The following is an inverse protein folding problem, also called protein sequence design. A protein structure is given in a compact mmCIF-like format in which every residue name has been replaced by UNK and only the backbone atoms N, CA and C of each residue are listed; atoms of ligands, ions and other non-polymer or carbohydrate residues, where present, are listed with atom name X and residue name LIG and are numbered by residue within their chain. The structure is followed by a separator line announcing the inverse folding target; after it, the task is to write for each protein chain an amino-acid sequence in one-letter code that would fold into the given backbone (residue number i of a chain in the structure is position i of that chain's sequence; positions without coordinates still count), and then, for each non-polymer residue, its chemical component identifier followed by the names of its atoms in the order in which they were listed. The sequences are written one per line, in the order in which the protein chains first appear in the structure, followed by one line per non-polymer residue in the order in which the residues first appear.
data_IF_752718157057
#
_entry.id   IF_752718157057
#
_cell.length_a   1.000
_cell.length_b   1.000
_cell.length_c   1.000
_cell.angle_alpha   90.00
_cell.angle_beta   90.00
_cell.angle_gamma   90.00
#
_symmetry.space_group_name_H-M   'P 1'
#
loop_
_entity.id
_entity.type
_entity.pdbx_description
1 polymer ?
#
# COMPACT_ATOMS: atom_id res chain seq x y z
N UNK A 1 -14.85 0.50 -34.77
CA UNK A 1 -13.59 1.11 -34.21
C UNK A 1 -14.25 2.37 -32.82
N UNK A 2 -13.79 1.90 -31.74
CA UNK A 2 -14.51 2.47 -30.50
C UNK A 2 -13.88 3.35 -29.98
N UNK A 3 -14.27 5.23 -30.36
CA UNK A 3 -13.73 6.19 -30.07
C UNK A 3 -13.59 6.46 -28.47
N UNK A 4 -11.97 6.23 -28.51
CA UNK A 4 -12.11 6.94 -26.73
C UNK A 4 -12.35 8.70 -27.10
N UNK A 5 -13.28 8.69 -25.66
CA UNK A 5 -13.13 9.99 -25.00
C UNK A 5 -12.43 10.79 -24.99
N UNK A 6 -12.51 12.01 -24.41
CA UNK A 6 -11.16 12.84 -24.20
C UNK A 6 -11.18 12.57 -22.74
N UNK A 7 -9.61 12.25 -22.19
CA UNK A 7 -9.11 12.12 -20.92
C UNK A 7 -9.85 13.08 -19.88
N UNK A 8 -11.09 12.34 -18.78
CA UNK A 8 -11.69 13.20 -17.47
C UNK A 8 -10.44 13.81 -16.99
N UNK A 9 -10.13 15.11 -17.20
CA UNK A 9 -9.73 15.89 -16.32
C UNK A 9 -10.09 16.40 -14.97
N UNK A 10 -9.24 15.87 -13.79
CA UNK A 10 -10.21 16.86 -12.52
C UNK A 10 -10.29 18.37 -12.74
N UNK A 11 -9.69 18.66 -13.39
CA UNK A 11 -9.42 20.45 -13.77
C UNK A 11 -8.74 21.01 -12.02
N UNK A 12 -7.97 21.66 -12.57
CA UNK A 12 -7.15 22.13 -11.62
C UNK A 12 -8.13 23.64 -11.18
N UNK A 13 -8.39 23.98 -9.68
CA UNK A 13 -8.85 24.87 -9.65
C UNK A 13 -8.35 26.25 -9.43
N UNK A 14 -6.91 26.23 -9.58
CA UNK A 14 -6.29 27.21 -9.95
C UNK A 14 -5.60 28.29 -8.79
N UNK A 15 -6.23 27.32 -7.48
CA UNK A 15 -5.62 27.91 -6.15
C UNK A 15 -4.23 26.39 -5.75
N UNK A 16 -4.16 25.43 -6.06
CA UNK A 16 -3.71 24.61 -5.81
C UNK A 16 -1.87 25.17 -5.58
N UNK A 17 -1.16 24.74 -4.92
CA UNK A 17 0.06 25.44 -5.18
C UNK A 17 0.78 24.18 -6.35
N UNK A 18 1.31 25.30 -6.89
CA UNK A 18 2.39 24.93 -8.27
C UNK A 18 3.19 23.76 -7.89
N UNK A 19 3.64 22.51 -7.49
CA UNK A 19 4.87 22.06 -7.43
C UNK A 19 5.93 22.38 -8.33
N UNK A 20 6.72 22.80 -8.02
CA UNK A 20 7.93 23.62 -9.01
C UNK A 20 8.64 22.02 -9.94
N UNK A 21 8.75 21.77 -11.40
CA UNK A 21 9.45 20.79 -11.89
C UNK A 21 10.69 20.60 -11.24
N UNK A 22 11.40 19.62 -11.52
CA UNK A 22 12.56 19.21 -11.52
C UNK A 22 13.78 19.94 -12.70
N UNK A 23 14.67 20.74 -12.21
CA UNK A 23 15.78 21.43 -12.75
C UNK A 23 16.63 20.65 -13.81
N UNK A 24 16.97 18.96 -13.13
CA UNK A 24 17.57 18.12 -13.76
C UNK A 24 17.13 16.93 -13.53
N UNK A 25 17.39 15.88 -14.55
CA UNK A 25 16.95 14.24 -14.37
C UNK A 25 17.19 13.80 -13.07
N UNK A 26 16.37 13.36 -12.03
CA UNK A 26 16.49 12.47 -10.77
C UNK A 26 17.38 11.28 -11.42
N UNK A 27 18.12 10.80 -10.80
CA UNK A 27 19.27 9.39 -11.07
C UNK A 27 18.58 8.09 -11.47
N UNK A 28 17.44 8.27 -10.21
CA UNK A 28 17.02 6.70 -9.67
C UNK A 28 15.20 7.44 -9.14
N UNK A 29 14.04 6.74 -9.98
CA UNK A 29 13.22 7.20 -9.18
C UNK A 29 12.26 5.92 -9.16
N UNK A 30 12.90 4.73 -9.21
CA UNK A 30 12.35 3.11 -8.61
C UNK A 30 11.54 3.94 -7.05
N UNK A 31 10.14 3.10 -7.52
CA UNK A 31 9.37 2.75 -6.57
C UNK A 31 8.57 1.54 -6.72
N UNK A 32 7.57 1.28 -4.84
CA UNK A 32 6.92 0.03 -5.39
C UNK A 32 5.68 0.07 -6.61
N UNK A 33 5.76 -0.69 -7.03
CA UNK A 33 4.56 -0.87 -8.12
C UNK A 33 3.05 -0.90 -7.42
N UNK A 34 2.05 -1.05 -8.44
CA UNK A 34 1.02 -0.81 -7.72
C UNK A 34 0.26 -2.31 -6.97
N UNK A 35 0.53 -3.09 -7.24
CA UNK A 35 0.53 -4.43 -6.46
C UNK A 35 1.17 -4.71 -5.46
N UNK A 36 2.60 -4.21 -5.64
CA UNK A 36 3.41 -4.28 -4.08
C UNK A 36 3.03 -3.45 -2.88
N UNK A 37 2.23 -2.50 -3.84
CA UNK A 37 1.66 -1.06 -2.67
C UNK A 37 0.37 -1.88 -2.29
N UNK A 38 0.10 -2.35 -3.24
CA UNK A 38 -1.84 -2.79 -2.89
C UNK A 38 -1.35 -4.22 -1.58
N UNK A 39 0.09 -5.12 -1.88
CA UNK A 39 0.11 -6.32 -1.09
C UNK A 39 0.56 -5.89 0.67
N UNK A 40 1.52 -4.59 0.81
CA UNK A 40 2.01 -4.00 1.80
C UNK A 40 0.48 -3.53 2.75
N UNK A 41 -0.28 -2.47 1.93
CA UNK A 41 -1.67 -2.21 2.75
C UNK A 41 -2.31 -3.47 2.97
N UNK A 42 -2.24 -4.59 2.49
CA UNK A 42 -3.00 -5.43 2.92
C UNK A 42 -2.68 -6.51 3.82
N UNK A 43 -0.62 -6.23 4.20
CA UNK A 43 -0.26 -6.95 5.20
C UNK A 43 -0.38 -5.87 6.53
N UNK A 44 -0.84 -4.45 6.13
CA UNK A 44 -0.47 -3.70 7.08
C UNK A 44 -1.36 -3.72 8.57
N UNK A 45 -2.69 -4.33 8.31
CA UNK A 45 -3.94 -4.32 9.19
C UNK A 45 -4.11 -5.55 9.05
N UNK A 46 -5.21 -6.16 10.04
CA UNK A 46 -6.19 -7.57 10.01
C UNK A 46 -7.75 -7.20 9.99
N UNK A 47 -7.63 -5.75 9.35
CA UNK A 47 -9.54 -5.42 9.52
C UNK A 47 -9.76 -4.56 7.89
N UNK A 48 -11.00 -4.77 8.11
CA UNK A 48 -11.57 -4.48 6.64
C UNK A 48 -13.20 -4.27 6.49
N UNK A 49 -13.44 -3.63 5.25
CA UNK A 49 -15.08 -3.66 5.16
C UNK A 49 -15.29 -4.61 3.59
N UNK A 50 -16.18 -5.62 4.22
CA UNK A 50 -16.40 -6.91 2.98
C UNK A 50 -17.72 -6.15 2.34
N UNK A 51 -17.52 -5.88 0.84
CA UNK A 51 -18.76 -5.84 -0.12
C UNK A 51 -19.17 -7.32 -0.41
N UNK A 52 -20.67 -7.66 -0.30
CA UNK A 52 -20.62 -8.68 -0.64
C UNK A 52 -22.12 -8.48 -1.62
N UNK A 53 -23.49 -9.56 -1.98
CA UNK A 53 -24.23 -9.16 -2.32
C UNK A 53 -25.45 -10.07 -1.57
N UNK A 54 -26.52 -9.03 -1.21
CA UNK A 54 -27.95 -10.05 -0.47
C UNK A 54 -28.51 -10.68 -1.49
N UNK A 55 -29.50 -11.81 -1.01
CA UNK A 55 -29.87 -12.74 -1.90
C UNK A 55 -30.94 -12.08 -2.61
N UNK A 56 -31.18 -10.30 -2.30
CA UNK A 56 -32.53 -9.83 -3.57
C UNK A 56 -31.00 -9.17 -4.15
N UNK A 57 -29.66 -9.09 -4.25
CA UNK A 57 -28.99 -8.95 -4.92
C UNK A 57 -28.24 -7.09 -5.04
N UNK A 58 -28.99 -6.71 -3.47
CA UNK A 58 -28.23 -5.60 -2.86
C UNK A 58 -26.60 -5.47 -2.83
N UNK A 59 -25.82 -4.42 -2.45
CA UNK A 59 -24.52 -4.05 -1.97
C UNK A 59 -24.89 -4.20 -0.63
N UNK A 60 -23.93 -5.36 0.23
CA UNK A 60 -23.95 -4.95 1.40
C UNK A 60 -22.66 -4.87 2.35
N UNK A 61 -22.35 -3.89 2.78
CA UNK A 61 -20.98 -3.64 3.62
C UNK A 61 -20.81 -4.21 5.07
N UNK A 62 -19.76 -5.15 5.14
CA UNK A 62 -19.66 -5.56 6.76
C UNK A 62 -18.30 -5.62 7.28
N UNK A 63 -18.35 -5.09 8.33
CA UNK A 63 -16.67 -5.04 8.96
C UNK A 63 -16.67 -6.29 8.81
N UNK A 64 -15.29 -6.58 8.81
CA UNK A 64 -14.76 -8.06 8.95
C UNK A 64 -13.39 -8.30 9.18
N UNK A 65 -12.86 -9.15 9.86
CA UNK A 65 -11.24 -9.15 9.94
C UNK A 65 -10.80 -10.63 9.12
N UNK A 66 -9.34 -10.30 8.68
CA UNK A 66 -8.93 -11.34 8.10
C UNK A 66 -7.35 -11.34 8.36
N UNK A 67 -7.18 -12.94 8.07
CA UNK A 67 -5.83 -12.62 7.95
C UNK A 67 -4.90 -12.73 6.14
N UNK A 68 -3.82 -13.51 5.58
CA UNK A 68 -3.21 -13.30 4.59
C UNK A 68 -2.72 -14.84 4.50
N UNK A 69 -3.31 -15.35 2.98
CA UNK A 69 -3.01 -16.21 2.35
C UNK A 69 -2.20 -16.10 1.52
N UNK A 70 -0.32 -16.01 1.35
CA UNK A 70 0.07 -15.31 0.04
C UNK A 70 -0.45 -14.06 -0.55
N UNK A 71 -1.25 -13.42 0.50
CA UNK A 71 -1.56 -12.00 0.20
C UNK A 71 -3.07 -12.18 -0.41
N UNK A 72 -3.72 -13.39 -0.01
CA UNK A 72 -5.07 -13.70 0.03
C UNK A 72 -6.11 -13.75 0.76
N UNK A 73 -7.07 -12.86 0.99
CA UNK A 73 -7.23 -12.26 2.31
C UNK A 73 -8.29 -13.57 2.67
N UNK A 74 -8.12 -14.34 4.30
CA UNK A 74 -8.85 -15.46 4.51
C UNK A 74 -9.30 -14.64 5.83
N UNK A 75 -10.93 -15.15 5.54
CA UNK A 75 -12.17 -14.73 6.26
C UNK A 75 -12.20 -15.61 7.28
N UNK A 76 -12.77 -15.22 8.46
CA UNK A 76 -13.53 -16.35 9.28
C UNK A 76 -14.96 -15.93 9.77
N UNK A 77 -16.04 -16.62 9.35
CA UNK A 77 -17.35 -16.16 8.85
C UNK A 77 -18.52 -17.01 9.45
N UNK A 78 -19.63 -16.37 10.52
CA UNK A 78 -20.34 -16.86 10.36
C UNK A 78 -21.44 -17.25 9.58
N UNK A 79 -22.10 -18.44 9.32
CA UNK A 79 -22.88 -18.73 8.27
C UNK A 79 -24.27 -18.48 8.68
N UNK A 80 -24.80 -17.43 9.94
CA UNK A 80 -26.04 -16.92 10.31
C UNK A 80 -25.37 -15.20 10.33
N UNK A 81 -24.40 -15.00 9.70
CA UNK A 81 -24.13 -13.58 9.98
C UNK A 81 -25.30 -12.83 7.95
N UNK A 82 -25.02 -12.10 7.55
CA UNK A 82 -26.06 -11.59 6.76
C UNK A 82 -24.65 -11.79 5.79
N UNK A 83 -23.66 -11.30 5.60
CA UNK A 83 -21.95 -11.82 4.79
C UNK A 83 -21.92 -12.92 4.58
N UNK A 84 -21.82 -13.80 5.79
CA UNK A 84 -21.98 -15.15 5.40
C UNK A 84 -22.91 -16.08 4.54
N UNK A 85 -24.56 -15.72 4.45
CA UNK A 85 -25.04 -15.95 4.36
C UNK A 85 -25.03 -15.88 2.40
N UNK A 86 -24.65 -14.41 2.38
CA UNK A 86 -24.20 -13.58 1.20
C UNK A 86 -23.27 -14.63 0.16
N UNK A 87 -22.10 -14.38 0.84
CA UNK A 87 -21.00 -15.27 0.15
C UNK A 87 -21.26 -16.82 -0.33
N UNK A 88 -21.97 -17.68 0.59
CA UNK A 88 -22.59 -18.93 -0.03
C UNK A 88 -23.56 -18.80 -0.89
N UNK A 89 -24.53 -17.52 -1.05
CA UNK A 89 -25.28 -18.14 -2.08
C UNK A 89 -25.09 -16.98 -3.62
N UNK A 90 -23.74 -15.92 -2.98
CA UNK A 90 -22.69 -15.41 -4.42
C UNK A 90 -21.58 -15.35 -3.98
N UNK A 91 -20.71 -15.92 -5.02
CA UNK A 91 -19.54 -15.81 -4.09
C UNK A 91 -18.36 -14.30 -4.60
N UNK A 92 -19.41 -13.32 -5.18
CA UNK A 92 -18.47 -12.07 -5.76
C UNK A 92 -18.54 -11.37 -4.34
N UNK A 93 -17.22 -11.26 -4.22
CA UNK A 93 -17.08 -9.79 -2.83
C UNK A 93 -15.74 -8.98 -3.33
N UNK A 94 -15.51 -8.36 -2.66
CA UNK A 94 -14.37 -6.96 -2.63
C UNK A 94 -14.41 -6.91 -1.01
N UNK A 95 -12.98 -6.85 -0.70
CA UNK A 95 -12.51 -6.16 0.39
C UNK A 95 -11.97 -4.29 0.04
N UNK A 96 -12.65 -3.43 1.27
CA UNK A 96 -11.92 -2.25 1.02
C UNK A 96 -10.79 -1.99 2.58
N UNK A 97 -9.40 -2.29 2.20
CA UNK A 97 -8.32 -1.95 3.27
C UNK A 97 -7.52 -0.77 3.46
N UNK A 98 -7.98 -0.06 4.80
CA UNK A 98 -7.15 1.31 4.97
C UNK A 98 -5.98 1.20 5.79
N UNK A 99 -4.74 1.17 5.23
CA UNK A 99 -3.24 1.00 5.90
C UNK A 99 -3.65 2.08 7.25
N UNK A 100 -2.99 1.80 8.43
CA UNK A 100 -3.05 2.91 9.87
C UNK A 100 -2.60 3.92 9.46
N UNK A 101 -3.78 4.53 9.76
CA UNK A 101 -3.67 5.87 9.79
C UNK A 101 -2.27 6.91 9.92
N UNK A 102 -1.67 7.22 9.31
CA UNK A 102 -0.67 8.27 9.82
C UNK A 102 -0.98 9.45 9.72
N UNK A 103 -1.94 9.84 9.03
CA UNK A 103 -2.15 11.36 8.92
C UNK A 103 -3.21 11.79 9.34
N UNK A 104 -3.32 13.04 10.27
CA UNK A 104 -4.66 14.10 10.39
C UNK A 104 -5.76 13.66 9.32
N UNK A 105 -5.29 13.71 7.84
CA UNK A 105 -6.52 14.14 7.08
C UNK A 105 -7.10 12.28 6.46
N UNK A 106 -7.77 11.95 6.79
CA UNK A 106 -8.50 10.68 6.41
C UNK A 106 -8.03 10.31 4.77
N UNK A 107 -8.46 11.40 3.72
CA UNK A 107 -7.80 11.47 2.46
C UNK A 107 -6.44 11.06 1.89
N UNK A 108 -5.42 11.09 2.85
CA UNK A 108 -4.30 11.46 2.46
C UNK A 108 -3.88 9.80 2.66
N UNK A 109 -4.96 8.44 3.78
CA UNK A 109 -4.01 7.40 3.74
C UNK A 109 -4.23 6.99 3.21
N UNK A 110 -3.25 5.98 2.87
CA UNK A 110 -3.25 4.70 1.96
C UNK A 110 -4.64 3.65 1.83
N UNK A 111 -4.82 2.93 0.69
CA UNK A 111 -5.75 2.12 0.87
C UNK A 111 -6.45 1.38 -0.98
N UNK A 112 -6.63 0.38 -0.65
CA UNK A 112 -6.99 -0.47 -1.67
C UNK A 112 -8.18 -1.52 -1.61
N UNK A 113 -8.96 -1.79 -3.00
CA UNK A 113 -10.05 -2.53 -2.96
C UNK A 113 -9.31 -3.67 -3.67
N UNK A 114 -9.48 -4.72 -2.92
CA UNK A 114 -9.26 -6.44 -3.91
C UNK A 114 -10.65 -6.86 -4.10
N UNK A 115 -10.95 -7.09 -5.41
CA UNK A 115 -12.00 -7.47 -5.73
C UNK A 115 -12.01 -9.34 -6.96
N UNK A 116 -12.94 -9.92 -6.31
CA UNK A 116 -12.90 -10.81 -7.31
C UNK A 116 -14.07 -11.87 -6.82
N UNK A 117 -13.49 -13.36 -5.96
CA UNK A 117 -14.56 -14.34 -5.68
C UNK A 117 -14.37 -15.02 -4.65
N UNK A 118 -14.93 -15.40 -3.30
CA UNK A 118 -14.56 -16.18 -2.63
C UNK A 118 -14.72 -17.23 -2.94
N UNK A 119 -13.83 -18.42 -2.02
CA UNK A 119 -13.49 -19.77 -1.95
C UNK A 119 -13.76 -20.20 -0.84
N UNK A 120 -14.81 -21.38 -0.50
CA UNK A 120 -14.02 -22.52 0.94
C UNK A 120 -12.76 -23.49 0.55
N UNK A 121 -11.71 -22.88 1.39
CA UNK A 121 -10.83 -23.87 1.30
C UNK A 121 -10.51 -25.23 1.57
N UNK A 122 -9.96 -26.25 1.07
CA UNK A 122 -10.30 -27.50 0.94
C UNK A 122 -8.84 -28.16 1.40
N UNK A 123 -8.78 -29.49 2.19
CA UNK A 123 -7.45 -30.00 2.33
C UNK A 123 -6.27 -29.02 3.12
N UNK A 124 -5.07 -29.33 2.32
CA UNK A 124 -3.91 -28.35 2.85
C UNK A 124 -3.49 -26.88 2.77
N UNK A 125 -4.76 -26.46 1.67
CA UNK A 125 -5.26 -24.86 1.90
C UNK A 125 -5.86 -24.12 2.81
N UNK A 126 -6.80 -25.48 3.26
CA UNK A 126 -8.00 -25.22 4.74
C UNK A 126 -6.99 -25.24 5.38
N UNK A 127 -5.95 -25.86 5.69
CA UNK A 127 -4.83 -25.64 6.79
C UNK A 127 -4.41 -24.69 7.23
N UNK A 128 -3.62 -24.37 5.99
CA UNK A 128 -2.82 -22.92 6.08
C UNK A 128 -3.45 -21.61 5.72
N UNK A 129 -4.84 -21.88 5.40
CA UNK A 129 -5.79 -20.65 5.30
C UNK A 129 -6.07 -20.62 7.19
N UNK A 130 -6.47 -21.80 8.06
CA UNK A 130 -6.82 -21.31 9.41
C UNK A 130 -5.90 -21.00 10.13
N UNK A 131 -4.22 -21.32 10.14
CA UNK A 131 -3.40 -20.91 10.38
C UNK A 131 -2.99 -19.43 10.44
N UNK A 132 -3.28 -19.03 8.88
CA UNK A 132 -3.02 -17.28 8.63
C UNK A 132 -3.85 -16.43 9.08
N UNK A 133 -4.99 -16.91 9.61
CA UNK A 133 -6.46 -15.86 9.82
C UNK A 133 -5.82 -15.96 11.57
N UNK A 134 -5.89 -17.35 12.26
CA UNK A 134 -5.41 -17.14 13.59
C UNK A 134 -4.06 -16.65 13.82
N UNK A 135 -3.20 -16.48 13.26
CA UNK A 135 -1.82 -15.52 13.38
C UNK A 135 -2.32 -14.34 13.21
N UNK A 136 -3.26 -13.65 12.36
CA UNK A 136 -3.64 -12.35 12.27
C UNK A 136 -4.61 -11.67 13.13
N UNK A 137 -5.45 -12.83 13.96
CA UNK A 137 -6.60 -13.04 14.18
C UNK A 137 -6.66 -13.97 15.68
N UNK A 138 -5.96 -13.17 17.05
CA UNK A 138 -6.31 -14.13 17.82
C UNK A 138 -6.92 -14.38 18.46
N UNK A 139 -8.36 -13.99 18.67
CA UNK A 139 -9.61 -14.08 19.24
C UNK A 139 -9.92 -15.46 18.71
N UNK A 140 -10.17 -15.60 16.92
CA UNK A 140 -10.67 -16.16 15.85
C UNK A 140 -10.34 -17.72 16.43
N UNK A 141 -9.43 -17.74 17.57
CA UNK A 141 -9.31 -19.33 18.53
C UNK A 141 -10.67 -19.66 19.33
N UNK A 142 -11.39 -18.89 19.46
CA UNK A 142 -12.51 -19.03 20.34
C UNK A 142 -13.68 -19.75 19.40
N UNK A 143 -13.60 -19.27 18.01
CA UNK A 143 -14.97 -19.36 16.69
C UNK A 143 -14.95 -20.39 15.93
N UNK A 144 -13.68 -20.47 15.34
CA UNK A 144 -13.25 -20.92 13.98
C UNK A 144 -13.33 -22.68 13.86
N UNK A 145 -13.12 -22.98 14.90
CA UNK A 145 -13.74 -24.26 14.89
C UNK A 145 -15.14 -24.86 15.12
N UNK A 146 -15.95 -23.56 14.97
CA UNK A 146 -17.52 -23.69 15.29
C UNK A 146 -18.21 -24.31 14.19
N UNK A 147 -19.03 -24.74 14.36
CA UNK A 147 -19.61 -25.85 12.65
C UNK A 147 -20.65 -24.94 12.38
N UNK A 148 -20.93 -23.47 12.99
CA UNK A 148 -21.32 -23.02 12.18
C UNK A 148 -20.83 -21.60 11.45
N UNK A 149 -19.07 -21.46 11.37
CA UNK A 149 -18.17 -20.71 10.65
C UNK A 149 -17.19 -21.43 10.11
N UNK A 150 -17.72 -20.88 8.48
CA UNK A 150 -16.66 -21.15 6.86
C UNK A 150 -15.29 -20.44 7.22
N UNK A 151 -15.04 -20.96 7.02
CA UNK A 151 -13.10 -20.41 6.64
C UNK A 151 -13.66 -20.05 4.96
N UNK A 152 -13.56 -18.65 4.25
CA UNK A 152 -12.85 -18.44 2.75
C UNK A 152 -11.87 -17.67 2.30
N UNK A 153 -11.26 -17.81 0.89
CA UNK A 153 -10.07 -17.57 0.31
C UNK A 153 -10.78 -16.35 -0.36
N UNK A 154 -10.34 -14.94 -0.40
CA UNK A 154 -10.29 -14.35 -0.97
C UNK A 154 -9.67 -14.63 -2.72
N UNK A 155 -10.12 -15.49 -3.87
CA UNK A 155 -9.41 -15.12 -4.87
C UNK A 155 -9.65 -13.75 -6.00
N UNK A 156 -8.24 -12.80 -5.31
CA UNK A 156 -8.28 -11.77 -5.99
C UNK A 156 -8.26 -11.82 -7.65
N UNK A 157 -8.73 -11.06 -8.27
CA UNK A 157 -9.16 -11.23 -9.63
C UNK A 157 -8.21 -9.27 -10.00
N UNK A 158 -8.83 -8.31 -9.39
CA UNK A 158 -8.18 -7.23 -9.47
C UNK A 158 -8.11 -6.22 -8.59
N UNK A 159 -7.32 -4.95 -8.30
CA UNK A 159 -6.86 -4.01 -7.90
C UNK A 159 -7.70 -2.94 -7.77
N UNK A 160 -8.16 -1.63 -7.20
CA UNK A 160 -7.92 -0.84 -7.43
C UNK A 160 -7.49 -0.11 -6.21
N UNK A 161 -5.91 0.40 -6.25
CA UNK A 161 -5.03 1.10 -5.19
C UNK A 161 -4.78 2.97 -5.02
N UNK A 162 -5.38 3.39 -4.32
CA UNK A 162 -5.09 4.84 -3.61
C UNK A 162 -4.25 5.07 -2.69
N UNK A 163 -2.70 5.69 -2.87
CA UNK A 163 -1.80 5.87 -2.05
C UNK A 163 -1.80 6.83 -1.36
N UNK A 164 -2.76 7.50 -1.12
CA UNK A 164 -3.07 8.87 -0.62
C UNK A 164 -3.48 10.24 -1.88
N UNK A 165 -3.15 11.63 -1.68
CA UNK A 165 -3.29 11.99 -3.00
C UNK A 165 -2.42 12.09 -3.94
N UNK A 166 -2.93 12.38 -5.38
CA UNK A 166 -2.45 12.24 -6.72
C UNK A 166 -1.76 10.86 -7.06
N UNK A 167 -1.87 9.75 -6.41
CA UNK A 167 -1.55 8.49 -6.38
C UNK A 167 -2.52 7.38 -6.63
N UNK A 168 -2.68 6.92 -7.64
CA UNK A 168 -4.19 5.53 -7.38
C UNK A 168 -3.62 4.82 -9.26
N UNK A 169 -3.95 3.77 -9.26
CA UNK A 169 -3.58 2.83 -10.17
C UNK A 169 -4.49 1.85 -9.43
N UNK A 170 -4.66 1.05 -11.19
CA UNK A 170 -5.52 -0.40 -10.55
C UNK A 170 -4.28 -1.66 -11.47
N UNK A 171 -4.30 -2.65 -11.04
CA UNK A 171 -3.38 -3.71 -11.17
C UNK A 171 -4.32 -5.05 -11.49
N UNK A 172 -3.94 -6.11 -12.09
CA UNK A 172 -4.64 -7.56 -12.09
C UNK A 172 -4.25 -8.27 -10.60
N UNK A 173 -4.94 -9.19 -10.49
CA UNK A 173 -5.02 -10.14 -9.60
C UNK A 173 -3.98 -11.08 -9.86
N UNK A 174 -3.25 -11.13 -10.81
CA UNK A 174 -2.46 -12.24 -11.06
C UNK A 174 -1.11 -11.12 -10.92
N UNK A 175 -0.46 -10.05 -11.25
CA UNK A 175 0.34 -8.88 -10.62
C UNK A 175 0.08 -8.45 -9.19
N UNK A 176 -0.77 -8.92 -8.14
CA UNK A 176 -1.12 -8.65 -6.94
C UNK A 176 -0.58 -9.56 -6.34
N UNK A 177 -0.78 -11.17 -6.90
CA UNK A 177 -0.40 -12.57 -6.32
C UNK A 177 1.48 -12.77 -6.35
N UNK A 178 1.61 -12.37 -7.76
CA UNK A 178 3.32 -12.94 -7.58
C UNK A 178 4.08 -10.73 -6.87
N UNK A 179 3.21 -9.92 -6.60
CA UNK A 179 3.94 -9.27 -5.82
C UNK A 179 4.55 -9.52 -4.40
N UNK A 180 5.34 -8.42 -3.68
CA UNK A 180 5.69 -8.72 -2.29
C UNK A 180 4.90 -7.73 -1.69
N UNK A 181 5.14 -7.93 -0.26
CA UNK A 181 4.67 -6.43 0.52
C UNK A 181 6.25 -5.88 1.13
N UNK A 182 5.78 -4.74 1.00
CA UNK A 182 7.27 -3.94 1.16
C UNK A 182 8.11 -3.91 2.55
N UNK A 183 9.24 -4.61 2.69
CA UNK A 183 9.98 -5.80 3.91
C UNK A 183 10.16 -4.40 4.86
N UNK A 184 10.47 -2.79 4.43
CA UNK A 184 10.57 -1.41 4.73
C UNK A 184 9.67 -0.74 5.21
N UNK A 185 9.15 0.00 4.56
CA UNK A 185 7.83 0.88 4.46
C UNK A 185 6.92 0.67 5.72
N UNK A 186 6.47 -0.42 6.15
CA UNK A 186 5.80 -0.46 7.73
C UNK A 186 6.81 -0.30 8.86
N UNK A 187 7.95 -0.56 8.67
CA UNK A 187 8.71 0.02 10.01
C UNK A 187 9.46 0.64 9.83
N UNK A 188 9.34 1.50 8.73
CA UNK A 188 10.85 2.94 8.34
C UNK A 188 10.33 4.14 9.36
N UNK A 189 9.37 4.27 10.40
CA UNK A 189 8.61 5.72 10.87
C UNK A 189 9.79 5.95 11.79
N UNK A 190 10.68 5.34 12.62
CA UNK A 190 11.98 5.76 13.38
C UNK A 190 12.90 6.01 12.57
N UNK A 191 13.32 5.09 11.49
CA UNK A 191 14.41 5.59 10.62
C UNK A 191 14.44 6.83 10.02
N UNK A 192 13.14 7.14 9.48
CA UNK A 192 12.60 8.15 8.83
C UNK A 192 12.29 9.67 9.98
N UNK A 193 12.22 9.53 11.38
CA UNK A 193 12.24 10.55 11.99
C UNK A 193 13.72 10.93 12.35
N UNK A 194 14.99 9.22 12.61
CA UNK A 194 16.08 9.91 12.75
C UNK A 194 16.67 10.54 11.60
N UNK A 195 16.50 10.06 9.91
CA UNK A 195 17.17 10.82 9.04
C UNK A 195 16.82 12.67 9.57
N UNK A 196 15.62 12.56 9.57
CA UNK A 196 14.68 14.15 9.34
C UNK A 196 15.58 15.08 11.14
N UNK A 197 15.80 14.54 12.35
CA UNK A 197 16.79 14.64 12.97
C UNK A 197 18.08 15.06 13.10
N UNK A 198 18.70 14.62 12.01
CA UNK A 198 20.30 14.00 12.96
C UNK A 198 20.97 14.20 11.30
N UNK A 199 19.79 14.17 10.22
CA UNK A 199 20.52 14.07 8.52
C UNK A 199 19.78 14.95 7.96
N UNK A 200 19.37 16.51 8.13
CA UNK A 200 19.19 17.39 7.33
C UNK A 200 19.67 17.50 6.13
N UNK A 201 21.00 17.81 6.55
CA UNK A 201 22.04 18.32 5.22
C UNK A 201 22.18 17.35 4.34
N UNK A 202 22.37 15.95 4.39
CA UNK A 202 22.24 14.95 4.25
C UNK A 202 21.39 14.81 2.96
N UNK A 203 19.93 14.66 3.25
CA UNK A 203 18.60 15.03 2.85
C UNK A 203 18.83 16.18 1.50
N UNK A 204 19.15 17.28 1.76
CA UNK A 204 19.39 18.21 1.17
C UNK A 204 20.27 17.84 0.08
N UNK A 205 21.49 17.62 0.83
CA UNK A 205 22.43 17.22 -0.25
C UNK A 205 22.07 16.18 -1.53
N UNK A 206 21.17 15.14 -1.04
CA UNK A 206 20.73 14.04 -1.88
C UNK A 206 19.62 14.92 -3.05
N UNK A 207 19.06 15.88 -2.64
CA UNK A 207 17.90 16.02 -3.44
C UNK A 207 18.38 16.95 -4.13
N UNK A 208 19.74 17.35 -3.85
CA UNK A 208 20.42 18.27 -5.28
C UNK A 208 20.95 17.63 -6.34
N UNK A 209 21.95 16.71 -5.55
CA UNK A 209 22.63 15.93 -6.60
C UNK A 209 22.36 14.45 -7.78
N UNK A 210 20.74 14.05 -6.58
CA UNK A 210 20.29 12.75 -6.84
C UNK A 210 18.61 13.30 -7.38
N UNK A 211 18.32 13.89 -6.65
CA UNK A 211 16.62 14.02 -6.68
C UNK A 211 16.56 15.33 -7.47
N UNK A 212 17.12 15.88 -8.50
CA UNK A 212 16.94 16.63 -9.65
C UNK A 212 16.72 18.23 -9.23
N UNK A 213 16.69 18.68 -7.96
CA UNK A 213 16.21 19.81 -7.39
C UNK A 213 17.88 20.32 -7.13
N UNK A 214 19.04 20.82 -7.53
CA UNK A 214 19.89 21.68 -7.18
C UNK A 214 19.60 22.76 -6.68
N UNK A 215 18.38 23.69 -6.88
CA UNK A 215 18.04 24.52 -5.62
C UNK A 215 17.40 23.97 -4.27
N UNK A 216 17.46 22.94 -4.13
CA UNK A 216 17.15 22.85 -2.42
C UNK A 216 17.56 23.24 -1.71
N UNK A 217 16.84 24.13 -0.49
CA UNK A 217 17.63 25.05 0.76
C UNK A 217 17.25 24.16 2.04
N UNK A 218 16.08 22.72 1.96
CA UNK A 218 15.73 21.74 3.29
C UNK A 218 14.89 21.08 2.80
N UNK A 219 15.41 19.64 3.41
CA UNK A 219 14.65 18.42 2.79
C UNK A 219 14.42 17.76 4.30
N UNK A 220 12.63 17.10 4.21
CA UNK A 220 12.52 16.15 4.85
C UNK A 220 12.11 15.10 3.84
N UNK A 221 12.83 13.86 4.98
CA UNK A 221 12.49 12.67 4.45
C UNK A 221 10.83 12.10 4.89
N UNK A 222 9.66 11.84 4.17
CA UNK A 222 8.57 11.45 4.49
C UNK A 222 8.09 10.20 4.58
N UNK A 223 9.11 9.37 4.10
CA UNK A 223 9.07 7.94 3.58
C UNK A 223 9.99 6.75 2.88
N UNK A 224 10.08 5.98 3.56
CA UNK A 224 11.24 4.76 3.44
C UNK A 224 10.46 3.75 2.76
N UNK A 225 10.82 2.83 0.93
CA UNK A 225 10.53 1.71 1.08
C UNK A 225 11.73 1.12 0.27
N UNK A 226 11.49 -0.50 0.02
CA UNK A 226 12.45 -1.02 -0.21
C UNK A 226 13.82 -0.79 -1.80
N UNK A 227 12.83 0.52 -2.43
CA UNK A 227 13.74 0.87 -3.43
C UNK A 227 14.31 2.64 -3.34
N UNK A 228 13.78 2.85 -1.88
CA UNK A 228 14.33 4.77 -2.00
C UNK A 228 13.50 5.21 -0.82
N UNK A 229 13.97 6.55 -1.18
CA UNK A 229 13.18 7.87 0.13
C UNK A 229 12.46 9.08 -0.73
N UNK A 230 11.18 8.87 -0.30
CA UNK A 230 10.37 10.05 -0.73
C UNK A 230 10.74 11.50 0.09
N UNK A 231 11.26 12.44 -0.18
CA UNK A 231 11.84 13.92 0.10
C UNK A 231 10.41 15.07 -0.36
N UNK A 232 10.27 15.57 1.01
CA UNK A 232 9.74 16.96 0.83
C UNK A 232 10.81 18.01 0.76
N UNK A 233 10.79 19.00 0.07
CA UNK A 233 11.82 19.68 -0.34
C UNK A 233 11.47 21.17 -0.59
N UNK A 234 12.05 21.64 0.31
CA UNK A 234 11.99 23.92 0.26
C UNK A 234 12.74 24.04 -0.70
N UNK A 235 12.36 24.33 -1.58
CA UNK A 235 13.28 25.35 -3.19
C UNK A 235 12.97 27.02 -3.16
N UNK A 236 14.09 27.41 -3.39
CA UNK A 236 13.64 29.06 -3.90
C UNK A 236 12.37 29.45 -4.56
N UNK A 237 11.52 28.34 -5.74
CA UNK A 237 10.55 28.31 -6.40
C UNK A 237 9.26 27.63 -5.32
N UNK A 238 9.62 27.24 -3.99
CA UNK A 238 8.34 26.86 -3.48
C UNK A 238 8.55 25.48 -2.95
N UNK A 239 7.31 24.74 -2.33
CA UNK A 239 7.43 23.50 -2.32
C UNK A 239 7.75 22.61 -3.17
N UNK A 240 8.47 21.53 -2.87
CA UNK A 240 8.98 19.99 -3.71
C UNK A 240 8.70 19.08 -3.40
N UNK A 241 8.17 18.45 -4.54
CA UNK A 241 8.91 16.83 -3.99
C UNK A 241 9.82 15.83 -4.87
N UNK A 242 10.37 14.71 -4.26
CA UNK A 242 11.10 13.87 -4.96
C UNK A 242 11.19 12.88 -4.74
N UNK A 243 11.69 11.48 -5.61
CA UNK A 243 12.19 10.05 -5.23
C UNK A 243 14.13 9.92 -5.82
N UNK A 244 14.36 9.50 -4.17
CA UNK A 244 15.70 8.98 -4.17
C UNK A 244 16.11 7.30 -3.95
N UNK A 245 16.41 7.13 -5.44
CA UNK A 245 16.49 5.59 -5.10
C UNK A 245 17.44 5.28 -4.47
N UNK A 246 17.50 3.71 -3.99
CA UNK A 246 18.87 3.16 -3.58
C UNK A 246 19.68 2.80 -5.00
N UNK A 247 21.10 2.75 -4.94
CA UNK A 247 21.52 1.64 -5.98
C UNK A 247 20.90 0.02 -6.46
N UNK A 248 20.05 -0.50 -5.56
CA UNK A 248 20.01 -1.62 -5.51
C UNK A 248 18.54 -1.57 -4.30
N UNK A 249 17.69 -2.21 -4.63
CA UNK A 249 16.60 -2.83 -3.57
C UNK A 249 17.30 -3.74 -2.17
N UNK A 250 16.45 -2.96 -1.00
CA UNK A 250 16.86 -3.36 0.17
C UNK A 250 15.45 -4.43 0.38
N UNK A 251 15.51 -5.99 1.03
CA UNK A 251 15.33 -6.68 1.60
C UNK A 251 14.92 -6.89 2.81
N UNK A 252 15.18 -5.99 3.65
CA UNK A 252 15.13 -5.84 5.20
C UNK A 252 15.70 -4.46 5.75
N UNK A 253 14.45 -4.26 6.55
CA UNK A 253 14.39 -2.61 7.11
C UNK A 253 16.07 -2.70 7.91
N UNK A 254 16.89 -3.52 8.49
CA UNK A 254 18.32 -3.58 8.68
C UNK A 254 18.93 -2.96 7.83
N UNK A 255 18.96 -2.59 6.15
CA UNK A 255 20.09 -2.63 5.47
C UNK A 255 19.27 -1.05 5.29
N UNK A 256 18.44 -0.24 5.34
CA UNK A 256 18.39 0.76 5.48
C UNK A 256 19.27 1.83 5.89
N UNK A 257 19.92 1.63 7.03
CA UNK A 257 21.31 2.64 7.16
C UNK A 257 22.12 2.61 5.84
N UNK A 258 22.52 1.46 5.85
CA UNK A 258 23.88 1.08 4.99
C UNK A 258 23.38 1.89 3.79
N UNK A 259 21.96 1.42 3.11
CA UNK A 259 21.50 2.27 1.82
C UNK A 259 21.22 3.53 1.46
N UNK A 260 21.00 4.45 3.14
CA UNK A 260 21.22 5.61 3.34
C UNK A 260 22.23 6.16 3.13
N UNK A 261 23.42 5.79 3.89
CA UNK A 261 24.72 6.13 3.65
C UNK A 261 25.34 6.15 2.57
N UNK A 262 25.45 5.07 1.77
CA UNK A 262 25.20 5.08 0.38
C UNK A 262 24.86 6.29 -0.46
N UNK A 263 23.89 6.57 -0.49
CA UNK A 263 22.89 7.44 -1.13
C UNK A 263 23.88 8.87 -0.61
N UNK A 264 24.26 9.43 0.46
CA UNK A 264 24.78 10.25 0.88
C UNK A 264 26.40 10.44 0.15
N UNK A 265 27.09 8.97 0.03
CA UNK A 265 28.27 8.98 -0.26
C UNK A 265 28.43 9.18 -1.66
N UNK A 266 26.90 8.68 -2.43
CA UNK A 266 26.88 9.03 -4.04
C UNK A 266 26.89 10.64 -4.34
N UNK A 267 25.87 11.38 -3.42
CA UNK A 267 25.45 12.96 -3.24
C UNK A 267 26.76 13.79 -3.31
N UNK A 268 27.68 13.39 -2.38
CA UNK A 268 28.68 13.69 -2.50
C UNK A 268 29.80 13.87 -3.38
N UNK A 269 29.77 12.91 -4.38
CA UNK A 269 30.78 12.71 -5.54
C UNK A 269 30.49 13.12 -7.03
N UNK A 270 28.99 14.12 -6.40
CA UNK A 270 28.99 14.39 -7.96
C UNK A 270 28.68 16.28 -7.89
#
# INVERSE_FOLDING_TARGET
MTTGGPPRDHGDPGDAPTVPPPLTEPVNTARPSAAEEARTIAASTNTGTLASLTADGDPWASFVTYGLLDGAPVLCVSNLAEHGRNLAGDPRASIAIVAPATESDPLANARVTLAGYVERPEGDEHAAARDAHLSAVAAARYYIDYSDFSLWVLRVQRVRWVGGYGRMDSTSGAAYSDAEPDPVAPHAARAVAHLNADHAESLAAMARALGGYPDTTAATCTGADRYGLDLRLTTERGLAYTRIGYPTPINVIDELRSAAVELTRRARMR
#
